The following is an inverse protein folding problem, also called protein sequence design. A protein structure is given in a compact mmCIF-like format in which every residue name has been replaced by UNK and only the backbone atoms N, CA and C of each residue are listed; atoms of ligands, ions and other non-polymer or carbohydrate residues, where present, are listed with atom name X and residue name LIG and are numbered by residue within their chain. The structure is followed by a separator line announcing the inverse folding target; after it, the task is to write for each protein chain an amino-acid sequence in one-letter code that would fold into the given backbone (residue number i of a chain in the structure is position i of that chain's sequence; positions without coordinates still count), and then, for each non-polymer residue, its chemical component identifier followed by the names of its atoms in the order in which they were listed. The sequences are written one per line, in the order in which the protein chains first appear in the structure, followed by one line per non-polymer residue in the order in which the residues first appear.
data_IF_116761319896
#
_entry.id   IF_116761319896
#
_cell.length_a   1.000
_cell.length_b   1.000
_cell.length_c   1.000
_cell.angle_alpha   90.00
_cell.angle_beta   90.00
_cell.angle_gamma   90.00
#
_symmetry.space_group_name_H-M   'P 1'
#
loop_
_entity.id
_entity.type
_entity.pdbx_description
1 polymer ?
#
# COMPACT_ATOMS: atom_id res chain seq x y z
N UNK A 1 -9.11 42.33 6.03
CA UNK A 1 -8.31 40.98 5.98
C UNK A 1 -8.79 39.95 5.27
N UNK A 2 -7.87 39.32 4.25
CA UNK A 2 -8.51 39.03 3.17
C UNK A 2 -8.65 37.58 3.32
N UNK A 3 -10.46 36.84 3.06
CA UNK A 3 -9.77 35.35 2.88
C UNK A 3 -9.61 35.17 1.94
N UNK A 4 -8.15 34.40 2.36
CA UNK A 4 -7.13 33.44 1.44
C UNK A 4 -8.23 32.39 0.74
N UNK A 5 -8.38 32.19 -0.29
CA UNK A 5 -9.39 30.88 -1.12
C UNK A 5 -8.40 29.77 -1.22
N UNK A 6 -9.25 28.53 -0.28
CA UNK A 6 -8.95 27.52 -0.33
C UNK A 6 -8.96 26.61 -2.18
N UNK A 7 -8.77 26.94 -3.23
CA UNK A 7 -8.78 26.89 -4.33
C UNK A 7 -7.58 25.57 -4.46
N UNK A 8 -8.12 24.31 -5.24
CA UNK A 8 -7.71 24.11 -6.33
C UNK A 8 -6.58 23.20 -6.03
N UNK A 9 -5.94 22.59 -5.25
CA UNK A 9 -4.48 22.30 -5.30
C UNK A 9 -4.39 20.94 -5.57
N UNK A 10 -5.85 19.93 -5.49
CA UNK A 10 -5.69 18.53 -6.01
C UNK A 10 -5.60 19.07 -7.69
N UNK A 11 -6.05 19.66 -8.45
CA UNK A 11 -5.98 20.12 -10.07
C UNK A 11 -4.81 20.57 -10.01
N UNK A 12 -4.03 21.36 -9.32
CA UNK A 12 -2.80 21.65 -10.39
C UNK A 12 -1.63 20.67 -9.71
N UNK A 13 -2.20 19.92 -8.23
CA UNK A 13 -1.08 18.84 -8.47
C UNK A 13 -1.02 17.69 -9.27
N UNK A 14 -1.87 17.48 -9.79
CA UNK A 14 -2.44 16.70 -10.91
C UNK A 14 -1.98 16.89 -12.15
N UNK A 15 -1.82 18.02 -12.52
CA UNK A 15 -1.51 18.94 -13.69
C UNK A 15 0.29 18.63 -13.92
N UNK A 16 0.92 19.07 -12.68
CA UNK A 16 2.40 19.19 -12.71
C UNK A 16 2.97 17.48 -12.95
N UNK A 17 2.59 16.63 -12.65
CA UNK A 17 2.54 15.34 -12.88
C UNK A 17 2.51 14.96 -14.00
N UNK A 18 0.89 14.94 -14.65
CA UNK A 18 1.03 14.53 -16.03
C UNK A 18 1.72 15.54 -16.79
N UNK A 19 1.85 16.85 -16.95
CA UNK A 19 3.21 17.35 -17.77
C UNK A 19 4.03 16.96 -17.82
N UNK A 20 4.74 15.64 -17.26
CA UNK A 20 6.15 15.19 -17.48
C UNK A 20 6.15 13.92 -18.32
N UNK A 21 4.97 13.80 -18.28
CA UNK A 21 4.63 12.36 -18.94
C UNK A 21 4.11 13.04 -20.96
N UNK A 22 3.73 14.48 -21.08
CA UNK A 22 3.86 14.99 -21.99
C UNK A 22 4.43 15.34 -22.70
N UNK A 23 6.27 15.67 -21.68
CA UNK A 23 7.90 16.14 -22.15
C UNK A 23 8.38 14.95 -23.51
N UNK A 24 8.98 15.75 -24.59
CA UNK A 24 9.16 14.67 -25.47
C UNK A 24 10.51 13.61 -25.13
N UNK A 25 10.77 13.88 -23.86
CA UNK A 25 11.93 13.43 -23.20
C UNK A 25 11.34 12.55 -22.93
N UNK A 26 10.26 12.20 -21.74
CA UNK A 26 9.58 10.68 -21.53
C UNK A 26 9.14 10.02 -22.92
N UNK A 27 8.37 10.71 -24.08
CA UNK A 27 8.11 10.49 -25.04
C UNK A 27 9.15 8.91 -25.89
N UNK A 28 10.46 9.35 -26.08
CA UNK A 28 11.50 9.42 -26.86
C UNK A 28 11.85 7.90 -26.22
N UNK A 29 12.00 8.11 -24.64
CA UNK A 29 12.25 6.97 -23.47
C UNK A 29 11.09 5.77 -23.68
N UNK A 30 9.94 6.26 -23.81
CA UNK A 30 8.76 4.85 -23.97
C UNK A 30 9.06 4.43 -25.29
N UNK A 31 9.74 5.21 -26.89
CA UNK A 31 9.81 4.72 -27.97
C UNK A 31 10.66 3.87 -27.64
N UNK A 32 12.03 4.08 -27.30
CA UNK A 32 13.45 2.97 -26.67
C UNK A 32 12.53 1.87 -26.57
N UNK A 33 12.11 2.11 -25.05
CA UNK A 33 11.46 1.05 -25.03
C UNK A 33 10.67 -0.23 -25.24
N UNK A 34 9.90 0.26 -25.69
CA UNK A 34 8.59 -0.23 -26.65
C UNK A 34 9.58 -1.31 -27.84
N UNK A 35 10.31 -0.86 -28.37
CA UNK A 35 10.90 -0.85 -29.58
C UNK A 35 12.09 -2.11 -29.18
N UNK A 36 12.91 -1.97 -27.85
CA UNK A 36 14.26 -2.47 -27.61
C UNK A 36 14.60 -3.25 -26.52
N UNK A 37 13.59 -3.17 -25.74
CA UNK A 37 13.37 -3.85 -24.42
C UNK A 37 12.37 -4.42 -24.35
N UNK A 38 11.30 -4.12 -24.34
CA UNK A 38 9.94 -5.16 -24.15
C UNK A 38 9.40 -5.89 -25.76
N UNK A 39 10.17 -5.13 -26.86
CA UNK A 39 9.63 -5.53 -28.07
C UNK A 39 8.55 -5.86 -28.38
N UNK A 40 7.35 -4.22 -28.42
CA UNK A 40 5.96 -4.56 -28.19
C UNK A 40 5.94 -3.62 -29.90
N UNK A 41 7.35 -3.37 -30.69
CA UNK A 41 7.42 -2.63 -31.88
C UNK A 41 6.90 -1.20 -31.72
N UNK A 42 6.88 -0.06 -32.56
CA UNK A 42 7.47 1.57 -32.49
C UNK A 42 5.97 2.24 -31.70
N UNK A 43 5.64 2.84 -30.85
CA UNK A 43 4.45 3.41 -30.32
C UNK A 43 3.86 3.98 -31.61
N UNK A 44 2.24 3.68 -31.67
CA UNK A 44 1.33 4.35 -32.80
C UNK A 44 0.78 5.45 -32.28
N UNK A 45 -0.03 5.50 -30.44
CA UNK A 45 -0.62 6.09 -29.74
C UNK A 45 -0.37 5.87 -28.10
N UNK A 46 -0.14 6.72 -27.56
CA UNK A 46 0.16 6.81 -25.92
C UNK A 46 -1.30 7.22 -25.22
N UNK A 47 -1.48 6.78 -24.21
CA UNK A 47 -2.55 7.29 -23.58
C UNK A 47 -2.22 7.63 -21.93
N UNK A 48 -2.75 8.61 -21.65
CA UNK A 48 -1.73 8.30 -19.74
C UNK A 48 -3.42 8.39 -19.02
N UNK A 49 -3.73 7.85 -18.36
CA UNK A 49 -5.41 8.20 -16.93
C UNK A 49 -4.17 8.07 -15.74
N UNK A 50 -4.27 9.32 -14.98
CA UNK A 50 -4.32 9.37 -13.89
C UNK A 50 -4.76 8.31 -12.90
N UNK A 51 -4.47 7.48 -12.00
CA UNK A 51 -5.12 6.56 -10.75
C UNK A 51 -4.92 7.35 -9.69
N UNK A 52 -3.62 7.95 -9.11
CA UNK A 52 -3.85 8.61 -7.65
C UNK A 52 -2.71 9.41 -7.52
N UNK A 53 -3.06 10.53 -7.07
CA UNK A 53 -2.45 11.93 -6.76
C UNK A 53 -1.71 12.04 -5.45
N UNK A 54 -0.59 11.92 -4.70
CA UNK A 54 0.22 12.04 -3.53
C UNK A 54 0.40 13.48 -3.74
N UNK A 55 0.91 14.18 -2.66
CA UNK A 55 1.83 15.39 -2.72
C UNK A 55 3.30 15.49 -3.15
N UNK A 56 3.80 13.88 -3.40
CA UNK A 56 5.21 13.60 -3.92
C UNK A 56 5.12 13.04 -4.68
N UNK A 57 4.17 12.71 -5.28
CA UNK A 57 4.03 11.52 -6.41
C UNK A 57 2.77 11.54 -7.15
N UNK A 58 2.67 11.28 -9.06
CA UNK A 58 1.36 11.08 -9.40
C UNK A 58 1.49 9.39 -9.73
N UNK A 59 0.33 8.88 -9.71
CA UNK A 59 0.78 7.47 -10.16
C UNK A 59 -0.23 7.01 -11.42
N UNK A 60 -0.43 6.80 -12.37
CA UNK A 60 -0.79 6.51 -13.93
C UNK A 60 -0.64 5.51 -14.39
N UNK A 61 -1.87 5.03 -14.81
CA UNK A 61 -1.91 4.06 -16.26
C UNK A 61 -1.38 4.43 -17.55
N UNK A 62 -0.60 3.60 -18.07
CA UNK A 62 0.30 3.99 -19.54
C UNK A 62 -0.25 3.31 -20.58
N UNK A 63 -1.16 3.38 -21.05
CA UNK A 63 -1.14 2.55 -22.53
C UNK A 63 -0.76 2.75 -23.96
N UNK A 64 -0.47 2.03 -24.41
CA UNK A 64 0.43 2.03 -25.57
C UNK A 64 0.54 1.08 -26.70
N UNK A 65 -0.53 1.66 -27.99
CA UNK A 65 -0.89 1.49 -28.97
C UNK A 65 0.33 0.93 -29.99
N UNK A 66 0.70 -0.22 -30.18
CA UNK A 66 1.80 -0.77 -31.28
C UNK A 66 0.75 -1.40 -32.37
N UNK A 67 1.78 -1.94 -33.16
CA UNK A 67 1.26 -2.98 -34.51
C UNK A 67 0.79 -4.39 -33.72
N UNK A 68 0.67 -4.33 -32.56
CA UNK A 68 0.53 -5.94 -31.70
C UNK A 68 -0.45 -5.84 -31.00
N UNK A 69 -0.91 -4.75 -30.82
CA UNK A 69 -2.39 -4.25 -29.83
C UNK A 69 -1.80 -3.28 -28.90
N UNK A 70 -2.82 -2.95 -28.09
CA UNK A 70 -2.55 -2.04 -26.77
C UNK A 70 -1.85 -2.86 -25.15
N UNK A 71 -1.01 -2.00 -25.00
CA UNK A 71 -0.37 -2.52 -23.71
C UNK A 71 0.00 -1.47 -22.76
N UNK A 72 -0.43 -2.38 -21.11
CA UNK A 72 -0.30 -1.30 -20.37
C UNK A 72 0.84 -1.08 -19.27
N UNK A 73 1.61 -0.20 -18.88
CA UNK A 73 2.34 -0.16 -17.55
C UNK A 73 1.61 1.06 -17.09
N UNK A 74 2.36 0.98 -15.80
CA UNK A 74 2.29 2.10 -14.32
C UNK A 74 3.61 2.57 -13.79
N UNK A 75 3.19 4.27 -14.64
CA UNK A 75 3.91 4.89 -14.40
C UNK A 75 3.60 5.74 -12.90
N UNK A 76 5.13 5.85 -12.18
CA UNK A 76 5.15 6.67 -10.80
C UNK A 76 6.11 7.92 -11.31
N UNK A 77 5.44 8.70 -11.26
CA UNK A 77 5.98 10.37 -11.04
C UNK A 77 6.47 11.04 -10.19
N UNK A 78 7.58 11.37 -10.12
CA UNK A 78 8.21 11.88 -8.44
C UNK A 78 8.76 13.48 -8.41
N UNK A 79 8.44 14.08 -7.51
CA UNK A 79 8.42 15.30 -7.21
C UNK A 79 10.17 15.69 -7.03
N UNK A 80 10.82 14.69 -6.27
CA UNK A 80 11.93 14.36 -6.34
C UNK A 80 12.65 12.76 -6.85
N UNK A 81 14.11 13.01 -7.02
CA UNK A 81 14.53 11.57 -7.22
C UNK A 81 14.45 10.45 -6.45
N UNK A 82 14.01 9.33 -7.06
CA UNK A 82 13.43 8.21 -6.42
C UNK A 82 13.95 6.76 -6.75
N UNK A 83 15.50 7.32 -7.60
CA UNK A 83 16.12 5.91 -7.93
C UNK A 83 16.43 4.91 -7.41
N UNK A 84 16.66 5.33 -5.66
CA UNK A 84 16.14 4.00 -4.55
C UNK A 84 15.55 3.11 -5.00
N UNK A 85 13.92 3.55 -5.03
CA UNK A 85 12.84 2.97 -5.24
C UNK A 85 13.13 1.65 -6.57
N UNK A 86 13.67 2.04 -7.47
CA UNK A 86 13.78 0.74 -8.23
C UNK A 86 14.45 -0.06 -8.09
N UNK A 87 15.79 0.12 -7.37
CA UNK A 87 16.95 -0.63 -7.18
C UNK A 87 16.19 -1.73 -6.17
N UNK A 88 15.88 -0.83 -5.03
CA UNK A 88 14.97 -1.92 -4.45
C UNK A 88 14.32 -3.03 -4.86
N UNK A 89 13.04 -2.38 -5.72
CA UNK A 89 11.86 -3.44 -6.35
C UNK A 89 12.96 -4.66 -6.70
N UNK A 90 14.38 -4.14 -7.75
CA UNK A 90 14.68 -5.46 -8.70
C UNK A 90 15.53 -5.89 -7.32
N UNK A 91 16.01 -5.83 -6.71
CA UNK A 91 16.86 -6.72 -5.46
C UNK A 91 15.36 -7.85 -5.08
N UNK A 92 14.07 -7.01 -4.85
CA UNK A 92 13.16 -7.86 -4.14
C UNK A 92 12.57 -9.06 -4.91
N UNK A 93 12.76 -8.58 -6.47
CA UNK A 93 12.26 -9.77 -7.41
C UNK A 93 13.38 -10.62 -7.76
N UNK A 94 14.68 -10.10 -7.97
CA UNK A 94 15.59 -10.82 -7.43
C UNK A 94 15.66 -12.19 -6.47
N UNK A 95 14.67 -11.87 -5.46
CA UNK A 95 15.07 -12.33 -4.00
C UNK A 95 13.58 -13.35 -3.92
N UNK A 96 13.31 -13.63 -5.27
CA UNK A 96 12.19 -14.66 -5.39
C UNK A 96 10.71 -14.09 -5.10
N UNK A 97 10.73 -12.98 -5.48
CA UNK A 97 9.57 -12.40 -5.44
C UNK A 97 8.98 -12.27 -7.41
N UNK A 98 9.54 -12.87 -8.03
CA UNK A 98 8.96 -12.60 -9.41
C UNK A 98 8.32 -13.26 -9.98
N UNK A 99 7.73 -13.18 -11.47
CA UNK A 99 6.26 -13.65 -11.85
C UNK A 99 6.13 -15.00 -11.52
N UNK A 100 7.17 -16.20 -11.65
CA UNK A 100 7.00 -17.40 -11.54
C UNK A 100 6.81 -17.63 -9.98
N UNK A 101 6.80 -16.81 -9.40
CA UNK A 101 6.89 -16.92 -7.95
C UNK A 101 5.34 -17.00 -6.92
N UNK A 102 4.92 -17.84 -6.69
CA UNK A 102 3.45 -17.47 -5.83
C UNK A 102 3.31 -16.35 -5.34
N UNK A 103 3.90 -15.53 -4.73
CA UNK A 103 3.93 -14.01 -4.18
C UNK A 103 5.28 -13.74 -4.38
N UNK A 104 4.71 -12.36 -5.22
CA UNK A 104 5.62 -11.48 -6.50
C UNK A 104 5.10 -10.55 -5.87
N UNK A 105 6.02 -9.25 -6.70
CA UNK A 105 5.42 -8.01 -6.99
C UNK A 105 5.34 -7.68 -8.56
N UNK A 106 5.01 -6.50 -8.49
CA UNK A 106 5.11 -6.45 -10.23
C UNK A 106 6.22 -6.12 -10.66
N UNK A 107 6.93 -6.55 -11.82
CA UNK A 107 7.62 -6.23 -12.70
C UNK A 107 8.23 -4.59 -12.16
N UNK A 108 9.62 -4.17 -12.30
CA UNK A 108 10.12 -3.19 -12.01
C UNK A 108 10.63 -3.00 -13.91
N UNK A 109 10.60 -2.05 -14.96
CA UNK A 109 10.89 -2.53 -16.20
C UNK A 109 11.77 -1.16 -15.94
N UNK A 110 11.73 0.05 -15.42
CA UNK A 110 12.91 0.84 -15.54
C UNK A 110 12.56 1.98 -14.45
N UNK A 111 13.48 2.77 -13.89
CA UNK A 111 13.82 3.93 -13.86
C UNK A 111 14.29 5.38 -14.18
N UNK A 112 13.63 6.16 -15.01
CA UNK A 112 14.03 7.46 -15.98
C UNK A 112 14.49 8.59 -15.14
N UNK A 113 15.99 8.24 -14.49
CA UNK A 113 15.96 9.60 -14.00
C UNK A 113 15.69 10.98 -14.43
N UNK A 114 15.68 11.71 -15.62
CA UNK A 114 15.80 12.50 -16.00
C UNK A 114 14.03 13.61 -15.77
N UNK A 115 13.19 12.06 -16.14
CA UNK A 115 11.86 12.87 -15.81
C UNK A 115 11.70 11.95 -14.51
N UNK A 116 12.39 11.96 -13.62
CA UNK A 116 11.50 10.97 -12.35
C UNK A 116 10.70 10.35 -12.20
N UNK A 117 10.51 9.15 -13.30
CA UNK A 117 9.41 8.48 -13.62
C UNK A 117 10.11 7.07 -13.37
N UNK A 118 9.03 6.20 -12.38
CA UNK A 118 9.54 5.05 -12.34
C UNK A 118 8.04 3.95 -13.52
N UNK A 119 8.09 3.29 -14.40
CA UNK A 119 7.89 2.02 -15.15
C UNK A 119 7.52 0.87 -14.49
N UNK A 120 6.71 0.34 -13.83
CA UNK A 120 6.37 -1.08 -13.72
C UNK A 120 5.14 -1.54 -14.42
N UNK A 121 5.46 -3.17 -14.07
CA UNK A 121 4.05 -3.88 -14.36
C UNK A 121 2.58 -3.27 -14.10
N UNK A 122 1.90 -3.39 -14.89
CA UNK A 122 0.33 -3.22 -14.73
C UNK A 122 -0.27 -4.32 -14.33
N UNK A 123 -0.66 -4.92 -13.01
CA UNK A 123 -0.81 -6.24 -12.39
C UNK A 123 -2.67 -6.14 -12.73
N UNK A 124 -3.04 -7.27 -13.34
CA UNK A 124 -4.49 -7.37 -13.70
C UNK A 124 -5.17 -7.95 -12.04
N UNK A 125 -6.25 -7.95 -12.31
CA UNK A 125 -7.39 -8.54 -11.66
C UNK A 125 -7.30 -7.95 -10.33
N UNK A 126 -9.00 -7.86 -9.43
CA UNK A 126 -9.05 -7.16 -8.25
C UNK A 126 -8.30 -7.04 -7.25
N UNK A 127 -8.38 -6.16 -6.33
CA UNK A 127 -7.75 -5.33 -5.45
C UNK A 127 -8.23 -6.47 -4.24
N UNK A 128 -6.90 -6.67 -3.38
CA UNK A 128 -7.55 -7.60 -1.62
C UNK A 128 -9.03 -6.73 -1.19
N UNK A 129 -8.85 -4.62 -1.26
CA UNK A 129 -9.80 -4.49 -1.12
C UNK A 129 -10.96 -4.52 -1.68
N UNK A 130 -10.86 -4.88 -2.59
CA UNK A 130 -12.01 -5.17 -3.64
C UNK A 130 -13.21 -6.34 -2.74
N UNK A 131 -12.05 -7.23 -2.94
CA UNK A 131 -12.71 -8.92 -2.26
C UNK A 131 -12.95 -8.69 -0.82
N UNK A 132 -12.22 -7.75 -0.08
CA UNK A 132 -12.93 -8.11 1.12
C UNK A 132 -14.41 -7.04 1.76
N UNK A 133 -14.40 -6.27 0.95
CA UNK A 133 -15.65 -5.17 0.98
C UNK A 133 -16.80 -5.90 0.17
N UNK A 134 -16.60 -6.66 -0.97
CA UNK A 134 -17.91 -6.53 -1.98
C UNK A 134 -17.74 -8.03 -1.94
N UNK A 135 -16.60 -8.74 -2.08
CA UNK A 135 -16.90 -10.53 -1.74
C UNK A 135 -17.86 -11.28 -0.87
N UNK A 136 -18.04 -12.46 -0.86
CA UNK A 136 -18.67 -13.71 -0.45
C UNK A 136 -17.71 -13.47 1.03
N UNK A 137 -18.10 -14.23 2.29
CA UNK A 137 -17.28 -14.35 3.48
C UNK A 137 -16.21 -15.29 3.25
N UNK A 138 -16.17 -16.20 2.13
CA UNK A 138 -14.92 -17.44 2.00
C UNK A 138 -14.15 -16.58 1.13
N UNK A 139 -14.27 -15.58 0.30
CA UNK A 139 -13.14 -14.61 -0.88
C UNK A 139 -12.93 -14.03 0.26
N UNK A 140 -13.68 -13.19 1.60
CA UNK A 140 -12.92 -12.36 2.16
C UNK A 140 -12.17 -13.16 2.89
N UNK A 141 -12.41 -14.00 3.26
CA UNK A 141 -11.28 -14.80 4.35
C UNK A 141 -9.75 -15.48 3.74
N UNK A 142 -10.52 -16.05 2.23
CA UNK A 142 -9.42 -16.25 1.41
C UNK A 142 -8.42 -15.18 1.38
N UNK A 143 -9.12 -13.60 0.96
CA UNK A 143 -8.36 -12.88 1.24
C UNK A 143 -7.05 -12.16 1.70
N UNK A 144 -7.86 -12.36 3.26
CA UNK A 144 -6.88 -12.02 4.08
C UNK A 144 -5.98 -13.18 4.99
N UNK A 145 -5.84 -14.49 4.53
CA UNK A 145 -5.49 -16.00 4.79
C UNK A 145 -4.22 -15.32 3.39
N UNK A 146 -4.33 -15.15 2.54
CA UNK A 146 -2.87 -14.88 1.31
C UNK A 146 -2.39 -13.56 1.48
N UNK A 147 -3.32 -12.49 1.83
CA UNK A 147 -2.81 -11.36 2.39
C UNK A 147 -1.62 -11.22 3.34
N UNK A 148 -2.09 -12.37 4.38
CA UNK A 148 -1.22 -12.61 5.55
C UNK A 148 0.37 -13.56 5.46
N UNK A 149 -0.02 -14.15 4.15
CA UNK A 149 0.66 -15.44 3.75
C UNK A 149 2.27 -14.71 2.96
N UNK A 150 1.43 -13.78 2.32
CA UNK A 150 2.49 -12.68 1.21
C UNK A 150 3.28 -12.46 2.34
N UNK A 151 2.79 -11.01 3.24
CA UNK A 151 3.48 -10.52 4.23
C UNK A 151 4.21 -11.28 5.20
N UNK A 152 3.98 -12.48 5.33
CA UNK A 152 5.01 -13.54 6.57
C UNK A 152 5.97 -14.06 5.25
N UNK A 153 6.18 -14.13 4.36
CA UNK A 153 7.00 -14.77 3.27
C UNK A 153 8.02 -13.43 3.06
N UNK A 154 7.21 -12.20 2.90
CA UNK A 154 7.99 -10.69 2.55
C UNK A 154 9.05 -10.75 3.79
N UNK A 155 8.82 -10.80 5.28
CA UNK A 155 9.29 -10.29 6.54
C UNK A 155 10.58 -11.44 6.63
N UNK A 156 10.35 -12.99 6.38
CA UNK A 156 11.10 -13.89 6.38
C UNK A 156 12.72 -14.03 5.01
N UNK A 157 11.55 -13.31 3.83
CA UNK A 157 12.73 -13.89 3.08
C UNK A 157 12.97 -13.01 1.76
N UNK A 158 12.29 -11.31 2.30
CA UNK A 158 12.75 -10.64 1.43
C UNK A 158 14.03 -9.87 2.10
N UNK A 159 14.88 -9.62 1.20
CA UNK A 159 16.37 -8.11 1.52
C UNK A 159 15.97 -7.40 2.31
N UNK A 160 16.72 -7.27 3.35
CA UNK A 160 16.93 -6.10 4.48
C UNK A 160 17.87 -5.11 4.05
N UNK A 161 17.09 -4.55 2.97
CA UNK A 161 17.46 -2.78 2.56
C UNK A 161 16.49 -1.62 3.36
N UNK A 162 17.43 -0.57 3.17
CA UNK A 162 17.15 0.55 3.98
C UNK A 162 17.79 1.12 5.20
N UNK A 163 16.79 2.04 5.82
CA UNK A 163 17.15 2.43 7.50
C UNK A 163 15.99 1.60 7.88
N UNK A 164 16.75 0.84 8.87
CA UNK A 164 16.19 0.62 10.26
C UNK A 164 14.92 1.38 10.67
N UNK A 165 13.67 0.90 10.90
CA UNK A 165 13.11 1.89 12.00
C UNK A 165 13.36 1.72 13.15
N UNK A 166 13.75 3.02 13.57
CA UNK A 166 13.71 3.88 14.71
C UNK A 166 12.58 3.96 15.60
N UNK A 167 11.88 2.89 16.59
CA UNK A 167 10.76 3.18 17.28
C UNK A 167 10.75 4.27 17.99
N UNK A 168 11.76 4.11 18.47
CA UNK A 168 12.51 5.07 19.49
C UNK A 168 11.73 6.50 19.07
N UNK A 169 13.14 7.15 17.78
CA UNK A 169 13.20 8.11 17.29
C UNK A 169 11.41 8.67 16.80
N UNK A 170 10.18 7.81 16.53
CA UNK A 170 9.10 8.00 16.41
C UNK A 170 8.01 8.45 17.14
N UNK A 171 8.88 8.09 18.82
CA UNK A 171 7.19 8.27 19.88
C UNK A 171 7.18 10.21 19.90
N UNK A 172 7.96 10.95 18.94
CA UNK A 172 7.46 12.15 18.96
C UNK A 172 6.40 12.35 17.97
N UNK A 173 6.55 11.94 17.03
CA UNK A 173 5.47 12.14 15.99
C UNK A 173 4.05 11.08 16.25
N UNK A 174 4.18 10.30 17.00
CA UNK A 174 2.72 9.16 17.55
C UNK A 174 2.65 10.07 18.86
N UNK A 175 3.38 11.15 19.55
CA UNK A 175 2.35 12.13 20.72
C UNK A 175 1.95 12.97 20.03
N UNK A 176 2.08 13.89 19.00
CA UNK A 176 1.43 15.00 17.97
C UNK A 176 0.02 14.02 17.30
N UNK A 177 0.00 13.00 17.28
CA UNK A 177 -1.03 12.46 16.58
C UNK A 177 -1.90 12.00 17.67
N UNK A 178 -1.44 11.72 18.85
CA UNK A 178 -1.79 11.83 19.98
C UNK A 178 -2.53 12.54 20.38
N UNK A 179 -1.96 14.06 20.78
CA UNK A 179 -2.44 15.28 21.02
C UNK A 179 -3.60 15.69 20.13
N UNK A 180 -3.52 15.27 18.24
CA UNK A 180 -4.12 15.37 18.33
C UNK A 180 -5.90 15.35 18.33
N UNK A 181 -5.36 13.93 18.65
CA UNK A 181 -6.82 12.68 18.82
C UNK A 181 -7.26 13.20 20.25
N UNK A 182 -6.88 13.97 21.24
CA UNK A 182 -6.81 14.64 22.46
C UNK A 182 -7.46 15.14 22.59
N UNK A 183 -7.03 16.27 21.35
CA UNK A 183 -8.19 17.56 21.45
C UNK A 183 -9.28 17.82 20.74
N UNK A 184 -10.13 16.38 20.04
CA UNK A 184 -11.59 16.00 19.78
C UNK A 184 -12.36 15.59 21.13
N UNK A 185 -11.71 15.73 22.28
CA UNK A 185 -12.50 15.43 23.58
C UNK A 185 -12.74 14.13 24.08
N UNK A 186 -13.38 13.59 24.80
CA UNK A 186 -14.03 12.67 25.31
C UNK A 186 -14.82 11.78 24.63
N UNK A 187 -14.88 10.16 24.12
CA UNK A 187 -14.31 9.65 24.97
C UNK A 187 -13.12 9.24 24.21
N UNK A 188 -12.64 10.54 23.13
CA UNK A 188 -11.46 9.91 22.12
C UNK A 188 -9.96 10.29 23.15
N UNK A 189 -9.90 11.23 23.85
CA UNK A 189 -8.93 11.54 24.58
C UNK A 189 -8.35 10.30 25.42
N UNK A 190 -9.06 9.84 26.57
CA UNK A 190 -8.84 8.67 27.08
C UNK A 190 -8.40 7.67 26.22
N UNK A 191 -8.97 7.31 25.65
CA UNK A 191 -8.37 6.21 24.37
C UNK A 191 -6.97 6.58 23.71
N UNK A 192 -7.09 7.76 23.49
CA UNK A 192 -5.57 7.97 22.91
C UNK A 192 -4.68 7.92 23.88
N UNK A 193 -4.92 8.92 25.11
CA UNK A 193 -3.48 8.98 26.19
C UNK A 193 -3.48 7.07 26.12
N UNK A 194 -4.40 6.74 26.86
CA UNK A 194 -4.25 4.55 27.54
C UNK A 194 -3.27 4.12 26.14
N UNK A 195 -3.92 4.50 24.83
CA UNK A 195 -2.78 3.66 23.97
C UNK A 195 -1.85 3.91 23.31
N UNK A 196 -1.30 5.53 23.38
CA UNK A 196 -0.20 5.65 23.33
C UNK A 196 0.49 5.18 25.09
N UNK A 197 0.43 5.51 26.19
CA UNK A 197 1.12 4.97 27.19
C UNK A 197 1.65 3.22 26.76
N UNK A 198 0.11 2.34 26.50
CA UNK A 198 0.74 1.30 26.10
C UNK A 198 1.50 0.92 25.18
N UNK A 199 1.77 1.83 23.97
CA UNK A 199 2.79 1.81 23.05
C UNK A 199 4.14 1.80 23.78
N UNK A 200 4.09 3.12 24.40
CA UNK A 200 5.24 3.28 24.88
C UNK A 200 6.02 2.08 25.80
N UNK A 201 4.98 1.60 26.51
CA UNK A 201 5.31 0.49 27.42
C UNK A 201 6.05 -0.88 26.59
N UNK A 202 5.40 -1.35 25.45
CA UNK A 202 5.52 -1.86 24.48
C UNK A 202 6.55 -1.82 23.82
N UNK A 203 7.40 -0.56 23.43
CA UNK A 203 8.59 -0.33 23.05
C UNK A 203 9.60 -1.07 23.37
N UNK A 204 10.47 -2.00 22.31
CA UNK A 204 11.71 -2.86 22.39
C UNK A 204 12.82 -1.64 23.02
N UNK A 205 12.97 -2.14 23.73
CA UNK A 205 15.10 -1.66 23.72
C UNK A 205 15.65 -1.42 22.87
N UNK A 206 16.65 -0.72 22.60
CA UNK A 206 17.58 -0.47 21.66
C UNK A 206 18.41 -2.05 21.46
N UNK A 207 18.35 -2.38 20.57
CA UNK A 207 19.20 -4.18 19.97
C UNK A 207 18.64 -4.83 20.49
N UNK A 208 17.71 -5.21 21.17
CA UNK A 208 16.63 -6.52 21.54
C UNK A 208 15.81 -7.20 21.07
N UNK A 209 15.76 -6.54 19.43
CA UNK A 209 14.49 -7.50 18.17
C UNK A 209 15.49 -7.31 16.97
N UNK A 210 15.29 -8.61 16.30
CA UNK A 210 15.88 -8.53 14.71
C UNK A 210 14.58 -8.28 14.35
N UNK A 211 15.77 -7.14 13.17
CA UNK A 211 14.91 -6.44 12.29
C UNK A 211 14.94 -7.59 10.90
N UNK A 212 13.17 -7.40 10.34
CA UNK A 212 12.98 -8.40 9.37
C UNK A 212 12.75 -7.07 8.24
N UNK A 213 12.34 -7.40 6.69
CA UNK A 213 12.14 -7.02 5.93
C UNK A 213 10.67 -6.04 5.81
N UNK A 214 10.37 -5.10 6.18
CA UNK A 214 8.68 -3.93 6.04
C UNK A 214 8.82 -3.71 5.16
N UNK A 215 7.44 -3.99 3.96
CA UNK A 215 6.81 -3.06 3.05
C UNK A 215 6.64 -1.89 3.31
N UNK A 216 6.48 -1.41 4.81
CA UNK A 216 5.81 0.52 4.92
C UNK A 216 4.84 1.26 4.76
N UNK A 217 4.03 0.40 3.56
CA UNK A 217 2.52 0.82 3.74
C UNK A 217 2.19 -0.36 3.32
N UNK A 218 1.37 -1.51 3.79
CA UNK A 218 0.76 -2.41 3.53
C UNK A 218 -0.62 -2.51 3.79
N UNK A 219 -1.20 -2.14 2.89
CA UNK A 219 -2.84 -1.76 2.81
C UNK A 219 -3.42 -2.57 1.73
N UNK A 220 -4.68 -3.40 1.84
CA UNK A 220 -5.27 -3.89 0.71
C UNK A 220 -5.39 -3.66 -0.33
N UNK A 221 -5.52 -2.17 -0.72
CA UNK A 221 -5.34 -1.27 -2.08
C UNK A 221 -3.96 -1.76 -2.64
N UNK A 222 -2.74 -2.21 -2.38
CA UNK A 222 -1.86 -2.75 -2.66
C UNK A 222 -1.61 -3.60 -2.81
N UNK A 223 -2.69 -5.29 -2.67
CA UNK A 223 -2.73 -5.99 -3.20
C UNK A 223 -3.60 -6.84 -4.21
N UNK A 224 -3.16 -7.39 -4.86
CA UNK A 224 -3.88 -8.13 -5.57
C UNK A 224 -4.56 -9.45 -6.21
N UNK A 225 -5.33 -9.72 -6.70
CA UNK A 225 -5.65 -11.30 -6.76
C UNK A 225 -6.18 -11.68 -8.19
N UNK A 226 -4.90 -12.22 -8.45
CA UNK A 226 -4.73 -12.80 -9.89
C UNK A 226 -5.41 -14.29 -9.92
N UNK A 227 -6.49 -14.90 -10.76
CA UNK A 227 -7.24 -15.44 -11.22
C UNK A 227 -6.23 -17.01 -11.40
N UNK A 228 -4.99 -16.89 -11.73
CA UNK A 228 -4.53 -17.99 -12.78
C UNK A 228 -2.75 -17.52 -12.10
N UNK A 229 -2.52 -16.95 -11.60
CA UNK A 229 -0.93 -16.44 -11.81
C UNK A 229 -1.02 -16.03 -10.10
N UNK A 230 0.15 -15.56 -9.44
CA UNK A 230 0.93 -15.81 -7.90
C UNK A 230 0.61 -14.13 -7.51
N UNK A 231 -0.23 -13.96 -6.25
CA UNK A 231 -0.39 -13.05 -5.78
C UNK A 231 0.34 -11.49 -6.00
N UNK A 232 0.03 -10.73 -6.32
CA UNK A 232 1.03 -9.42 -6.42
C UNK A 232 0.62 -8.18 -5.32
N UNK A 233 1.69 -7.92 -4.73
CA UNK A 233 1.70 -6.92 -3.74
C UNK A 233 2.47 -5.52 -4.65
N UNK A 234 1.68 -4.16 -4.80
CA UNK A 234 2.45 -3.13 -5.56
C UNK A 234 3.26 -2.74 -4.41
N UNK A 235 4.22 -2.01 -5.21
CA UNK A 235 5.27 -1.28 -4.59
C UNK A 235 4.95 0.29 -3.80
N UNK A 236 5.38 1.07 -3.34
CA UNK A 236 5.25 2.53 -2.36
C UNK A 236 6.86 2.48 -2.28
N UNK A 237 6.63 3.64 -2.40
CA UNK A 237 8.24 4.41 -2.15
C UNK A 237 8.60 4.32 -0.74
N UNK A 238 7.97 3.54 0.13
CA UNK A 238 8.08 3.10 1.57
C UNK A 238 8.88 1.72 1.40
N UNK A 239 9.11 0.81 0.53
CA UNK A 239 9.76 -0.30 0.67
C UNK A 239 11.22 0.38 1.04
N UNK A 240 11.86 -0.42 1.76
CA UNK A 240 13.29 -0.49 2.81
C UNK A 240 12.82 0.29 3.91
N UNK A 241 11.80 -0.02 5.07
CA UNK A 241 12.03 -0.13 6.09
C UNK A 241 12.02 -1.07 6.77
N UNK A 242 12.71 -1.87 7.59
CA UNK A 242 13.04 -2.71 8.71
C UNK A 242 12.02 -2.92 9.23
N UNK A 243 11.23 -3.45 9.36
CA UNK A 243 9.81 -3.33 10.18
C UNK A 243 10.56 -4.66 11.56
N UNK A 244 9.06 -4.36 12.66
CA UNK A 244 9.64 -5.83 13.79
C UNK A 244 8.08 -6.37 13.46
N UNK A 245 8.10 -8.10 13.50
CA UNK A 245 7.16 -8.69 13.50
C UNK A 245 6.78 -8.23 15.11
N UNK A 246 5.72 -8.76 15.31
CA UNK A 246 4.79 -8.84 16.38
C UNK A 246 5.20 -9.94 17.47
N UNK A 247 5.17 -10.11 18.24
CA UNK A 247 5.67 -10.78 19.21
C UNK A 247 4.90 -10.85 20.02
N UNK A 248 3.59 -11.99 20.51
CA UNK A 248 3.32 -12.21 21.77
C UNK A 248 1.80 -11.57 22.60
N UNK A 249 1.09 -11.79 22.43
CA UNK A 249 -0.46 -11.67 23.56
C UNK A 249 -1.88 -11.97 22.92
N UNK A 250 -2.15 -12.90 23.39
CA UNK A 250 -3.79 -13.25 22.66
C UNK A 250 -4.71 -11.79 22.89
N UNK A 251 -5.56 -11.38 21.66
CA UNK A 251 -6.56 -10.35 21.97
C UNK A 251 -7.67 -10.40 22.53
N UNK A 252 -7.98 -9.31 23.70
CA UNK A 252 -8.78 -9.17 24.33
C UNK A 252 -9.99 -9.82 23.47
N UNK A 253 -11.10 -10.90 23.96
CA UNK A 253 -11.55 -11.30 23.46
C UNK A 253 -13.36 -10.59 23.49
N UNK A 254 -13.08 -9.14 22.38
CA UNK A 254 -14.34 -7.88 22.26
C UNK A 254 -14.66 -8.16 21.14
N UNK A 255 -15.93 -8.05 20.75
CA UNK A 255 -16.47 -8.05 19.59
C UNK A 255 -15.65 -6.46 18.74
N UNK A 256 -14.30 -6.57 17.76
CA UNK A 256 -14.66 -5.40 17.51
C UNK A 256 -15.12 -5.41 16.28
N UNK A 257 -16.72 -4.39 16.25
CA UNK A 257 -17.22 -3.91 14.57
C UNK A 257 -16.34 -2.43 14.82
N UNK A 258 -15.48 -2.54 13.66
CA UNK A 258 -14.59 -1.41 13.38
C UNK A 258 -13.71 -1.96 12.24
N UNK A 259 -13.18 -0.81 11.62
CA UNK A 259 -12.66 -1.07 10.13
C UNK A 259 -11.35 -1.23 9.85
N UNK A 260 -11.04 -2.47 8.98
CA UNK A 260 -9.64 -3.13 8.30
C UNK A 260 -8.82 -3.74 9.30
N UNK A 261 -7.28 -3.47 10.08
CA UNK A 261 -7.34 -3.77 10.66
C UNK A 261 -7.52 -5.39 11.65
N UNK A 262 -8.87 -5.83 12.00
CA UNK A 262 -9.47 -6.93 12.21
C UNK A 262 -9.74 -7.14 11.55
N UNK A 263 -9.80 -7.47 10.41
CA UNK A 263 -10.13 -8.69 9.17
C UNK A 263 -8.58 -9.42 9.21
N UNK A 264 -7.59 -8.97 9.16
CA UNK A 264 -6.00 -9.45 8.52
C UNK A 264 -5.47 -10.24 10.05
N UNK A 265 -5.93 -9.62 11.52
CA UNK A 265 -5.62 -10.32 12.30
C UNK A 265 -6.18 -11.77 12.35
N UNK A 266 -7.31 -12.04 12.60
CA UNK A 266 -8.17 -13.43 12.47
C UNK A 266 -8.35 -14.62 11.54
N UNK A 267 -7.73 -13.95 10.26
CA UNK A 267 -7.10 -14.71 9.55
C UNK A 267 -6.03 -15.48 9.19
N UNK A 268 -5.52 -14.59 9.75
CA UNK A 268 -3.30 -14.84 10.26
C UNK A 268 -3.93 -16.12 11.21
N UNK A 269 -4.71 -16.09 12.01
CA UNK A 269 -4.85 -17.06 12.98
C UNK A 269 -5.72 -18.55 12.82
N UNK A 270 -5.50 -18.48 11.23
CA UNK A 270 -6.77 -20.12 11.08
C UNK A 270 -5.20 -21.41 11.33
N UNK A 271 -5.76 -22.35 12.23
CA UNK A 271 -4.07 -22.88 12.68
C UNK A 271 -4.15 -23.82 11.26
N UNK A 272 -4.87 -23.90 10.19
CA UNK A 272 -4.44 -25.34 9.34
C UNK A 272 -3.43 -24.46 8.23
N UNK A 273 -3.63 -23.02 8.08
CA UNK A 273 -2.45 -22.65 7.07
C UNK A 273 -1.00 -22.26 7.82
N UNK A 274 -0.94 -22.27 8.87
CA UNK A 274 0.36 -21.78 9.53
C UNK A 274 1.06 -22.92 9.82
N UNK A 275 0.96 -24.18 9.40
CA UNK A 275 1.98 -25.36 10.34
C UNK A 275 2.62 -25.99 8.88
N UNK A 276 2.37 -25.56 8.29
CA UNK A 276 3.63 -25.44 7.07
C UNK A 276 4.85 -24.69 6.74
N UNK A 277 4.71 -23.96 7.45
CA UNK A 277 5.96 -22.93 7.84
C UNK A 277 6.04 -22.07 8.96
N UNK A 278 7.42 -22.84 9.81
CA UNK A 278 7.96 -22.19 11.34
C UNK A 278 7.16 -21.53 12.04
N UNK A 279 6.87 -22.31 13.51
CA UNK A 279 6.05 -22.06 14.50
C UNK A 279 6.10 -20.25 15.30
N UNK A 280 5.15 -19.86 14.65
CA UNK A 280 5.17 -18.21 15.49
C UNK A 280 3.53 -17.29 14.77
N UNK A 281 2.82 -16.82 15.52
CA UNK A 281 1.91 -16.21 15.09
C UNK A 281 2.43 -14.45 14.99
N UNK A 282 2.61 -14.22 13.77
CA UNK A 282 3.23 -12.70 13.61
C UNK A 282 1.89 -11.94 12.82
N UNK A 283 1.86 -11.18 13.41
CA UNK A 283 1.38 -9.44 13.02
C UNK A 283 2.17 -8.62 12.61
N UNK A 284 1.76 -7.88 11.20
CA UNK A 284 2.63 -6.78 11.24
C UNK A 284 2.23 -5.28 11.35
N UNK A 285 2.70 -4.40 12.04
CA UNK A 285 2.18 -2.88 12.12
C UNK A 285 2.23 -1.84 11.31
N UNK A 286 1.45 -2.18 10.30
CA UNK A 286 1.30 -1.01 9.53
C UNK A 286 1.18 0.21 9.60
N UNK A 287 1.95 1.41 8.52
CA UNK A 287 2.35 2.78 9.11
C UNK A 287 0.78 3.36 8.07
N UNK A 288 0.17 3.85 9.22
CA UNK A 288 -0.84 5.09 8.07
C UNK A 288 -2.23 5.04 8.47
N UNK A 289 -2.50 5.97 9.52
CA UNK A 289 -3.48 6.20 9.54
C UNK A 289 -4.03 7.84 9.22
N UNK A 290 -4.33 7.50 8.01
CA UNK A 290 -4.75 8.70 7.25
C UNK A 290 -6.39 9.04 7.35
N UNK A 291 -7.26 10.22 7.88
CA UNK A 291 -8.28 9.72 7.72
C UNK A 291 -8.88 10.03 6.27
N UNK A 292 -9.64 8.54 6.24
CA UNK A 292 -10.61 8.86 4.68
C UNK A 292 -11.40 9.42 5.32
N UNK A 293 -11.73 10.40 4.83
CA UNK A 293 -13.35 11.73 5.55
C UNK A 293 -14.40 10.67 4.59
N UNK A 294 -15.18 10.07 5.48
CA UNK A 294 -16.64 9.30 5.92
C UNK A 294 -17.31 10.20 5.62
N UNK A 295 -17.97 10.40 3.82
CA UNK A 295 -18.84 11.14 3.51
C UNK A 295 -19.57 9.80 2.93
N UNK A 296 -20.26 9.05 3.20
CA UNK A 296 -21.60 8.53 2.45
C UNK A 296 -21.70 7.53 3.25
N UNK A 297 -22.24 8.12 4.49
CA UNK A 297 -23.24 6.95 5.20
C UNK A 297 -24.80 7.99 5.74
N UNK A 298 -25.43 8.43 4.97
CA UNK A 298 -26.24 9.16 4.93
C UNK A 298 -27.79 7.95 4.97
N UNK A 299 -28.18 7.42 5.93
CA UNK A 299 -29.23 6.52 6.02
C UNK A 299 -30.50 7.21 5.55
N UNK A 300 -31.15 6.34 4.54
CA UNK A 300 -32.43 6.62 4.24
C UNK A 300 -33.45 5.73 5.44
N UNK A 301 -33.58 6.46 6.24
CA UNK A 301 -35.47 6.10 6.56
C UNK A 301 -35.71 4.95 6.90
N UNK A 302 -35.74 4.82 8.26
CA UNK A 302 -37.10 3.86 8.84
C UNK A 302 -38.60 4.04 7.84
N UNK A 303 -39.41 3.10 7.87
CA UNK A 303 -40.39 3.27 7.23
C UNK A 303 -41.39 3.38 8.31
N UNK A 304 -42.64 4.88 8.21
CA UNK A 304 -43.69 4.40 8.88
C UNK A 304 -44.47 3.94 9.31
N UNK A 305 -44.81 3.09 9.61
CA UNK A 305 -45.50 1.92 10.07
C UNK A 305 -45.96 1.42 11.68
N UNK A 306 -45.56 2.15 12.79
CA UNK A 306 -46.08 1.98 13.72
C UNK A 306 -46.89 3.36 14.28
N UNK A 307 -48.02 3.55 14.28
CA UNK A 307 -48.61 4.03 14.83
C UNK A 307 -50.10 3.85 14.74
N UNK A 308 -50.95 3.71 15.80
CA UNK A 308 -52.04 3.55 16.39
C UNK A 308 -52.58 3.33 18.04
N UNK A 309 -53.28 3.75 17.97
CA UNK A 309 -54.12 5.66 18.19
C UNK A 309 -53.48 6.00 19.38
#
# INVERSE_FOLDING_TARGET
MMLGSVHDDKGAAGSRFAAVLDQGEFRSELDRLCVSEWHWGAPQAVRTQPLKWHRERGTFEIAVETETGWHGVIGKVYDVDRAGVFRTMEAIWRAGFGPEAEFSIPQPFVYLPSVRVLLEEKVQGPSAKESLLNGTPHERIAAAERAGQWLARFHTAAPRLGDAVDIRGKFSRFQQWTDRIMSFGQPLADKGARLFRELEAAAPAPGTVEYCAGHGSYIPEHVFLTPSMPWTALADTSWSRTCRPAVGEPPPTTRSTGPWSACIAPAATSASAFRRFGNGPRSCWTKDFEPCLYERFRSPLLPPSLRAP
#
